data_IF_933178149948
#
_entry.id   IF_933178149948
#
_cell.length_a   1.000
_cell.length_b   1.000
_cell.length_c   1.000
_cell.angle_alpha   90.00
_cell.angle_beta   90.00
_cell.angle_gamma   90.00
#
_symmetry.space_group_name_H-M   'P 1'
#
loop_
_entity.id
_entity.type
_entity.pdbx_description
1 polymer ?
#
# COMPACT_ATOMS: atom_id res chain seq x y z
N UNK A 1 17.21 2.62 4.25
CA UNK A 1 15.46 1.98 3.75
C UNK A 1 15.23 2.46 2.56
N UNK A 2 15.16 1.46 1.79
CA UNK A 2 14.45 2.34 0.35
C UNK A 2 13.01 2.79 0.39
N UNK A 3 12.33 2.57 1.49
CA UNK A 3 11.28 2.66 1.99
C UNK A 3 10.74 1.55 1.95
N UNK A 4 9.21 2.37 2.71
CA UNK A 4 7.97 0.45 2.99
C UNK A 4 7.29 0.40 1.73
N UNK A 5 7.44 -0.79 1.64
CA UNK A 5 6.79 -1.44 0.49
C UNK A 5 4.62 -1.33 1.20
N UNK A 6 4.63 -0.43 -0.27
CA UNK A 6 3.04 -0.68 -0.26
C UNK A 6 2.50 -1.92 -1.47
N UNK A 7 1.41 -2.67 -1.00
CA UNK A 7 1.01 -3.22 -1.71
C UNK A 7 -0.41 -3.59 -2.20
N UNK A 8 -1.21 -3.63 -3.45
CA UNK A 8 -3.01 -3.65 -3.73
C UNK A 8 -2.86 -4.55 -4.53
N UNK A 9 -4.24 -5.09 -4.22
CA UNK A 9 -4.96 -5.72 -5.64
C UNK A 9 -6.08 -4.60 -6.17
N UNK A 10 -6.05 -5.24 -7.27
CA UNK A 10 -6.99 -4.36 -8.36
C UNK A 10 -7.62 -5.82 -9.20
N UNK A 11 -9.08 -5.44 -9.16
CA UNK A 11 -9.74 -6.14 -10.01
C UNK A 11 -10.13 -5.50 -11.15
N UNK A 12 -11.30 -6.23 -12.36
CA UNK A 12 -12.17 -5.46 -13.03
C UNK A 12 -12.98 -6.14 -13.16
N UNK A 13 -13.87 -4.68 -12.81
CA UNK A 13 -15.19 -4.75 -12.98
C UNK A 13 -15.90 -4.24 -14.25
N UNK A 14 -16.41 -5.26 -15.14
CA UNK A 14 -16.95 -5.01 -16.52
C UNK A 14 -16.10 -3.98 -17.54
N UNK A 15 -15.83 -3.29 -17.58
CA UNK A 15 -14.85 -1.96 -18.08
C UNK A 15 -13.80 -1.14 -17.00
N UNK A 16 -14.01 -1.01 -16.13
CA UNK A 16 -13.47 -0.48 -15.13
C UNK A 16 -12.63 -1.35 -13.62
N UNK A 17 -11.51 -0.49 -14.06
CA UNK A 17 -10.66 -0.92 -12.91
C UNK A 17 -11.01 -0.66 -11.18
N UNK A 18 -10.71 -1.73 -10.59
CA UNK A 18 -11.34 -1.24 -9.08
C UNK A 18 -10.28 -1.98 -8.65
N UNK A 19 -9.63 -0.66 -7.52
CA UNK A 19 -8.42 -1.00 -6.03
C UNK A 19 -8.80 -1.13 -4.80
N UNK A 20 -8.08 -2.36 -3.83
CA UNK A 20 -8.67 -2.63 -2.58
C UNK A 20 -10.46 -3.36 -3.14
N UNK A 21 -10.31 -4.29 -3.74
CA UNK A 21 -10.76 -5.70 -3.77
C UNK A 21 -11.64 -5.65 -2.28
N UNK A 22 -12.72 -6.02 -1.82
CA UNK A 22 -13.52 -6.60 -0.83
C UNK A 22 -14.03 -7.88 -1.06
N UNK A 23 -13.90 -8.55 -0.19
CA UNK A 23 -13.87 -10.24 -0.01
C UNK A 23 -15.49 -10.33 -0.61
N UNK A 24 -16.26 -9.50 -0.92
CA UNK A 24 -17.43 -9.63 -1.89
C UNK A 24 -17.02 -9.23 -3.35
N UNK A 25 -15.68 -8.45 -3.51
CA UNK A 25 -15.68 -8.15 -5.01
C UNK A 25 -14.72 -9.17 -5.92
N UNK A 26 -13.94 -10.01 -4.55
CA UNK A 26 -13.54 -10.94 -5.15
C UNK A 26 -13.64 -12.40 -5.66
N UNK A 27 -13.57 -13.05 -6.71
CA UNK A 27 -14.21 -13.66 -7.12
C UNK A 27 -13.15 -14.76 -7.57
N UNK A 28 -13.09 -16.28 -7.64
CA UNK A 28 -12.00 -17.17 -7.78
C UNK A 28 -12.44 -16.99 -9.68
N UNK A 29 -12.92 -16.63 -10.46
CA UNK A 29 -13.15 -16.25 -11.62
C UNK A 29 -13.31 -14.95 -11.95
N UNK A 30 -13.16 -14.09 -11.65
CA UNK A 30 -12.79 -12.55 -11.77
C UNK A 30 -11.28 -12.43 -11.92
N UNK A 31 -10.90 -11.41 -13.07
CA UNK A 31 -9.38 -11.39 -13.12
C UNK A 31 -8.91 -10.09 -12.09
N UNK A 32 -8.04 -10.63 -11.25
CA UNK A 32 -7.41 -9.43 -10.60
C UNK A 32 -6.04 -9.22 -10.48
N UNK A 33 -5.62 -8.50 -10.19
CA UNK A 33 -3.55 -8.28 -10.21
C UNK A 33 -2.91 -7.35 -8.58
N UNK A 34 -2.52 -8.34 -8.63
CA UNK A 34 -1.41 -7.88 -6.54
C UNK A 34 -0.04 -7.16 -7.42
N UNK A 35 -0.40 -6.07 -6.63
CA UNK A 35 1.59 -5.69 -6.85
C UNK A 35 1.38 -4.34 -5.54
N UNK A 36 3.02 -5.40 -5.48
CA UNK A 36 3.93 -4.15 -4.36
C UNK A 36 4.69 -3.81 -4.66
N UNK A 37 4.62 -2.71 -4.35
CA UNK A 37 6.20 -1.40 -4.71
C UNK A 37 6.63 -0.77 -3.66
N UNK A 38 8.05 -0.44 -3.63
CA UNK A 38 8.59 0.20 -3.21
C UNK A 38 9.02 1.78 -3.75
N UNK A 39 8.24 2.77 -3.19
CA UNK A 39 8.65 4.10 -3.66
C UNK A 39 7.55 3.88 -4.98
N UNK A 40 8.03 4.62 -6.03
CA UNK A 40 7.26 4.98 -6.86
C UNK A 40 7.90 4.28 -7.82
N UNK A 41 8.70 3.64 -8.29
CA UNK A 41 8.73 2.59 -9.71
C UNK A 41 9.57 1.16 -9.12
N UNK A 42 10.14 1.30 -8.46
CA UNK A 42 10.65 -0.35 -7.47
C UNK A 42 9.54 -1.13 -7.38
N UNK A 43 8.97 -1.85 -8.50
CA UNK A 43 8.23 -3.08 -8.38
C UNK A 43 8.55 -4.26 -7.80
N UNK A 44 8.25 -4.64 -6.47
CA UNK A 44 8.59 -5.59 -5.80
C UNK A 44 8.08 -7.24 -6.26
N UNK A 45 6.52 -6.83 -6.61
CA UNK A 45 5.49 -8.32 -6.43
C UNK A 45 4.58 -7.51 -7.68
N UNK A 46 4.79 -8.38 -8.56
CA UNK A 46 3.26 -8.85 -9.56
C UNK A 46 2.42 -10.23 -9.32
N UNK A 47 1.46 -9.81 -9.40
CA UNK A 47 0.92 -11.62 -9.05
C UNK A 47 -0.52 -11.11 -9.65
N UNK A 48 -0.67 -11.92 -10.66
CA UNK A 48 -1.69 -12.22 -11.48
C UNK A 48 -2.62 -12.87 -11.37
N UNK A 49 -3.65 -13.24 -11.34
CA UNK A 49 -4.87 -14.28 -11.10
C UNK A 49 -5.88 -14.14 -12.54
N UNK A 50 -6.14 -15.03 -12.53
CA UNK A 50 -7.12 -15.61 -13.64
C UNK A 50 -6.71 -14.53 -14.92
N UNK A 51 -6.99 -15.28 -16.44
CA UNK A 51 -7.01 -14.44 -17.91
C UNK A 51 -7.15 -12.87 -17.76
N UNK A 52 -6.38 -12.13 -18.29
CA UNK A 52 -7.23 -10.70 -18.93
C UNK A 52 -6.76 -10.60 -19.77
N UNK A 53 -6.75 -9.35 -21.03
CA UNK A 53 -6.45 -8.87 -22.08
C UNK A 53 -5.35 -8.12 -21.65
N UNK A 54 -4.41 -7.56 -22.52
CA UNK A 54 -3.07 -7.18 -22.12
C UNK A 54 -3.09 -5.98 -22.20
N UNK A 55 -4.41 -5.09 -23.06
CA UNK A 55 -4.69 -3.74 -23.35
C UNK A 55 -5.33 -3.66 -21.61
N UNK A 56 -5.86 -4.33 -20.83
CA UNK A 56 -6.89 -3.82 -19.74
C UNK A 56 -5.34 -4.06 -18.60
N UNK A 57 -4.44 -4.71 -18.57
CA UNK A 57 -3.32 -5.41 -17.64
C UNK A 57 -2.79 -3.64 -17.66
N UNK A 58 -2.28 -3.11 -18.18
CA UNK A 58 -1.84 -1.51 -18.24
C UNK A 58 -2.21 -0.80 -17.22
N UNK A 59 -3.96 -0.64 -17.86
CA UNK A 59 -4.86 0.38 -16.75
C UNK A 59 -5.18 -0.32 -15.32
N UNK A 60 -4.54 -1.59 -15.12
CA UNK A 60 -4.99 -2.08 -13.54
C UNK A 60 -3.56 -1.92 -12.98
N UNK A 61 -2.55 -2.29 -13.82
CA UNK A 61 -1.19 -1.45 -13.22
C UNK A 61 -0.86 0.08 -12.82
N UNK A 62 -1.47 0.82 -13.79
CA UNK A 62 -1.41 2.52 -13.43
C UNK A 62 -2.45 2.94 -12.32
N UNK A 63 -3.92 2.09 -12.41
CA UNK A 63 -4.26 2.00 -10.88
C UNK A 63 -3.39 2.11 -9.39
N UNK A 64 -2.95 0.58 -10.06
CA UNK A 64 -2.27 -0.19 -8.78
C UNK A 64 -1.10 0.61 -8.25
N UNK A 65 -0.27 1.56 -9.03
CA UNK A 65 0.85 2.17 -8.73
C UNK A 65 0.66 3.78 -8.71
N UNK A 66 -0.77 4.01 -8.21
CA UNK A 66 -1.30 5.55 -8.19
C UNK A 66 -1.65 5.17 -6.73
N UNK A 67 -2.52 3.94 -6.26
CA UNK A 67 -2.57 3.70 -5.22
C UNK A 67 -1.59 2.85 -3.51
N UNK A 68 -0.57 2.49 -4.44
CA UNK A 68 0.71 2.26 -4.05
C UNK A 68 1.18 3.50 -3.40
N UNK A 69 1.06 4.63 -4.73
CA UNK A 69 1.63 5.54 -3.97
C UNK A 69 0.79 6.31 -2.69
N UNK A 70 0.18 6.81 -2.77
CA UNK A 70 -1.13 6.67 -1.65
C UNK A 70 -0.95 6.16 -0.52
N UNK A 71 -1.07 5.17 -0.64
CA UNK A 71 -0.71 4.18 0.43
C UNK A 71 0.99 4.34 1.14
N UNK A 72 1.86 4.66 0.33
CA UNK A 72 3.19 4.64 1.04
C UNK A 72 3.38 5.92 1.59
N UNK A 73 2.64 6.84 0.65
CA UNK A 73 2.67 8.33 1.51
C UNK A 73 1.96 8.57 2.97
N UNK A 74 0.86 7.65 3.33
CA UNK A 74 0.14 8.05 4.39
C UNK A 74 0.93 6.35 5.54
N UNK A 75 1.28 5.47 4.84
CA UNK A 75 1.71 4.95 5.87
C UNK A 75 3.32 5.61 6.67
N UNK A 76 3.81 6.49 5.61
CA UNK A 76 5.25 7.28 6.06
C UNK A 76 4.91 8.36 7.55
N UNK A 77 3.25 8.73 6.81
CA UNK A 77 3.19 10.37 7.76
C UNK A 77 2.57 9.05 8.76
N UNK A 78 1.86 8.28 9.22
CA UNK A 78 1.45 7.53 10.44
C UNK A 78 2.60 7.13 11.16
N UNK A 79 3.70 6.83 10.51
CA UNK A 79 5.30 6.05 11.09
C UNK A 79 5.77 7.38 11.74
N UNK A 80 5.87 8.74 11.10
CA UNK A 80 6.01 9.81 11.76
C UNK A 80 5.62 10.59 12.45
N UNK A 81 4.09 10.26 12.91
CA UNK A 81 3.55 11.08 13.48
C UNK A 81 3.82 10.20 14.70
N UNK A 82 3.74 9.09 14.50
CA UNK A 82 4.33 8.06 16.17
C UNK A 82 5.64 7.92 16.32
N UNK A 83 6.26 8.33 15.99
CA UNK A 83 7.77 7.85 15.84
C UNK A 83 8.02 9.78 17.25
N UNK A 84 7.36 10.89 16.57
CA UNK A 84 7.81 11.95 17.29
C UNK A 84 6.91 11.75 18.42
N UNK A 85 5.93 11.31 18.77
CA UNK A 85 4.88 10.95 20.05
C UNK A 85 5.89 10.07 20.92
N UNK A 86 6.55 8.86 20.43
CA UNK A 86 7.59 8.12 21.08
C UNK A 86 8.35 8.95 21.73
N UNK A 87 9.03 9.80 21.01
CA UNK A 87 10.68 10.87 21.47
C UNK A 87 10.08 11.07 22.33
N UNK A 88 8.97 12.21 22.34
CA UNK A 88 8.72 13.21 23.42
C UNK A 88 8.19 12.47 24.26
N UNK A 89 7.85 11.60 24.39
CA UNK A 89 7.39 10.51 25.60
C UNK A 89 8.73 10.40 26.44
N UNK A 90 9.86 9.89 25.44
CA UNK A 90 10.60 9.22 26.41
C UNK A 90 11.73 10.12 26.88
N UNK A 91 11.70 11.62 26.11
CA UNK A 91 12.35 12.61 26.49
C UNK A 91 11.38 13.14 28.18
N UNK A 92 10.43 13.19 27.84
CA UNK A 92 9.82 13.46 29.15
C UNK A 92 9.62 12.55 30.84
N UNK A 93 10.08 10.91 30.55
CA UNK A 93 10.23 10.20 30.76
C UNK A 93 11.83 10.76 31.94
N UNK A 94 12.86 10.58 30.67
CA UNK A 94 13.95 11.02 31.18
C UNK A 94 14.39 12.67 32.26
N UNK A 95 13.75 13.49 31.53
CA UNK A 95 13.35 15.09 32.42
C UNK A 95 12.48 14.77 33.17
N UNK A 96 12.30 13.75 34.19
CA UNK A 96 11.09 13.60 35.22
C UNK A 96 12.64 13.51 36.73
N UNK A 97 12.34 14.52 37.34
CA UNK A 97 13.72 14.51 38.66
C UNK A 97 13.26 13.23 39.26
N UNK A 98 14.52 12.76 39.52
CA UNK A 98 15.09 11.62 40.04
C UNK A 98 14.21 11.68 41.60
N UNK A 99 13.12 11.41 41.93
CA UNK A 99 12.71 11.08 43.56
C UNK A 99 13.94 10.38 44.60
N UNK A 100 14.79 11.51 44.93
CA UNK A 100 15.49 11.34 46.33
C UNK A 100 14.71 11.15 47.19
#
# INVERSE_FOLDING_TARGET
MKGLPAAVTVGLSDVHPCVDLSGREESASSPCVTVAMMGKEDIVLIHLQNTVYSERVATMLDCASTACEKINGLMETALMQHLQTSFNRAERRFAAPSVV
#
